data_IF_388581668733
#
_entry.id   IF_388581668733
#
_cell.length_a   1.000
_cell.length_b   1.000
_cell.length_c   1.000
_cell.angle_alpha   90.00
_cell.angle_beta   90.00
_cell.angle_gamma   90.00
#
_symmetry.space_group_name_H-M   'P 1'
#
loop_
_entity.id
_entity.type
_entity.pdbx_description
1 polymer ?
#
# COMPACT_ATOMS: atom_id res chain seq x y z
N UNK A 1 -12.96 -10.27 -15.96
CA UNK A 1 -14.35 -9.37 -15.81
C UNK A 1 -13.86 -8.21 -15.59
N UNK A 2 -14.32 -7.22 -16.26
CA UNK A 2 -14.44 -5.36 -15.88
C UNK A 2 -15.50 -5.20 -15.04
N UNK A 3 -15.36 -4.95 -14.16
CA UNK A 3 -16.15 -5.39 -12.52
C UNK A 3 -17.69 -5.57 -12.67
N UNK A 4 -17.85 -7.04 -12.61
CA UNK A 4 -19.37 -7.40 -12.56
C UNK A 4 -20.55 -6.44 -13.70
N UNK A 5 -20.40 -5.14 -14.51
CA UNK A 5 -21.19 -4.44 -15.02
C UNK A 5 -21.87 -5.27 -16.42
N UNK A 6 -22.83 -5.43 -16.45
CA UNK A 6 -23.73 -5.61 -17.57
C UNK A 6 -23.20 -5.37 -19.03
N UNK A 7 -23.30 -6.19 -19.59
CA UNK A 7 -22.84 -5.68 -21.09
C UNK A 7 -23.42 -4.76 -21.74
N UNK A 8 -24.54 -4.40 -21.73
CA UNK A 8 -25.65 -3.43 -22.36
C UNK A 8 -24.97 -2.00 -21.88
N UNK A 9 -24.49 -1.91 -20.66
CA UNK A 9 -24.38 -0.78 -19.84
C UNK A 9 -22.44 -0.72 -20.32
N UNK A 10 -21.67 -1.44 -20.24
CA UNK A 10 -20.61 -1.29 -20.57
C UNK A 10 -20.53 -0.64 -22.42
N UNK A 11 -21.10 -1.06 -23.34
CA UNK A 11 -21.00 -0.46 -24.37
C UNK A 11 -21.44 0.91 -24.82
N UNK A 12 -21.95 1.50 -23.82
CA UNK A 12 -22.18 2.97 -24.10
C UNK A 12 -21.36 3.97 -23.51
N UNK A 13 -19.76 3.05 -22.96
CA UNK A 13 -18.81 3.98 -22.65
C UNK A 13 -17.70 3.62 -23.78
N UNK A 14 -17.16 4.89 -24.17
CA UNK A 14 -16.92 4.57 -25.66
C UNK A 14 -15.45 4.89 -25.48
N UNK A 15 -14.63 5.31 -23.87
CA UNK A 15 -13.41 5.03 -24.14
C UNK A 15 -13.05 4.11 -23.03
N UNK A 16 -12.99 2.93 -22.30
CA UNK A 16 -12.44 1.97 -21.63
C UNK A 16 -11.37 2.18 -21.43
N UNK A 17 -11.15 2.81 -19.68
CA UNK A 17 -9.46 3.12 -19.39
C UNK A 17 -9.50 2.09 -18.76
N UNK A 18 -8.38 1.56 -18.65
CA UNK A 18 -7.82 0.42 -17.07
C UNK A 18 -6.73 1.33 -16.68
N UNK A 19 -6.63 1.47 -15.30
CA UNK A 19 -5.71 1.67 -14.64
C UNK A 19 -5.00 0.37 -14.11
N UNK A 20 -3.49 0.27 -14.70
CA UNK A 20 -2.63 -0.67 -13.65
C UNK A 20 -1.90 -0.33 -12.04
N UNK A 21 -1.29 -0.96 -11.91
CA UNK A 21 -0.21 -0.73 -10.57
C UNK A 21 1.09 0.04 -11.21
N UNK A 22 1.21 0.95 -10.45
CA UNK A 22 2.36 1.76 -10.27
C UNK A 22 3.62 1.25 -10.37
N UNK A 23 4.68 1.40 -10.84
CA UNK A 23 6.03 0.89 -10.54
C UNK A 23 5.97 1.97 -9.27
N UNK A 24 7.20 1.10 -8.86
CA UNK A 24 7.76 1.42 -6.98
C UNK A 24 8.49 3.01 -7.63
N UNK A 25 8.82 3.52 -8.96
CA UNK A 25 9.72 4.27 -9.08
C UNK A 25 9.10 5.88 -9.53
N UNK A 26 7.82 5.11 -9.68
CA UNK A 26 6.82 5.95 -10.51
C UNK A 26 6.01 6.56 -8.88
N UNK A 27 5.44 5.41 -7.88
CA UNK A 27 4.91 6.10 -6.75
C UNK A 27 5.98 6.93 -6.23
N UNK A 28 7.47 6.45 -6.09
CA UNK A 28 8.38 7.24 -5.27
C UNK A 28 8.28 8.97 -5.66
N UNK A 29 8.11 9.46 -7.34
CA UNK A 29 8.04 10.50 -7.76
C UNK A 29 6.16 10.87 -7.33
N UNK A 30 5.11 10.13 -7.11
CA UNK A 30 4.16 10.88 -6.57
C UNK A 30 3.97 10.92 -5.07
N UNK A 31 5.49 10.13 -4.59
CA UNK A 31 5.45 10.42 -2.67
C UNK A 31 6.58 11.84 -2.54
N UNK A 32 7.35 11.93 -3.43
CA UNK A 32 8.41 13.50 -3.62
C UNK A 32 7.75 14.40 -3.58
N UNK A 33 6.59 14.44 -4.56
CA UNK A 33 5.57 15.34 -4.81
C UNK A 33 4.66 15.89 -3.89
N UNK A 34 4.52 14.79 -3.15
CA UNK A 34 3.15 15.14 -1.74
C UNK A 34 4.29 15.83 -0.63
N UNK A 35 5.54 14.94 -0.36
CA UNK A 35 5.99 15.88 0.46
C UNK A 35 6.62 16.84 0.65
N UNK A 36 6.57 17.62 -0.91
CA UNK A 36 6.63 18.82 -1.32
C UNK A 36 5.58 19.83 -0.85
N UNK A 37 3.88 19.23 -1.00
CA UNK A 37 3.18 20.18 -0.83
C UNK A 37 2.87 19.93 0.87
N UNK A 38 3.55 18.61 1.82
CA UNK A 38 3.46 18.94 3.11
C UNK A 38 4.22 19.38 3.35
N UNK A 39 5.44 20.27 3.21
CA UNK A 39 6.63 20.77 3.39
C UNK A 39 7.43 19.94 4.28
N UNK A 40 7.23 18.42 4.00
CA UNK A 40 7.89 17.39 4.40
C UNK A 40 9.55 16.83 3.51
N UNK A 41 10.60 17.54 4.45
CA UNK A 41 11.90 16.79 3.73
C UNK A 41 11.95 15.24 3.75
N UNK A 42 12.54 15.12 2.18
CA UNK A 42 12.31 13.51 2.20
C UNK A 42 13.65 13.34 1.25
N UNK A 43 14.00 12.46 1.30
CA UNK A 43 15.04 11.93 0.35
C UNK A 43 14.72 11.23 -0.91
N UNK A 44 15.51 10.88 -1.77
CA UNK A 44 14.53 10.16 -2.82
C UNK A 44 14.82 8.19 -2.44
N UNK A 45 15.68 7.87 -1.92
CA UNK A 45 15.63 6.59 -1.32
C UNK A 45 14.44 6.34 -0.28
N UNK A 46 14.50 7.42 0.70
CA UNK A 46 13.13 7.47 1.72
C UNK A 46 11.47 7.55 0.72
N UNK A 47 11.87 8.39 -0.10
CA UNK A 47 10.53 8.08 -1.01
C UNK A 47 10.27 6.69 -1.37
N UNK A 48 11.26 6.04 -2.28
CA UNK A 48 11.38 4.51 -2.77
C UNK A 48 11.24 3.46 -1.69
N UNK A 49 11.44 3.52 -0.44
CA UNK A 49 11.03 2.96 0.53
C UNK A 49 9.41 3.30 1.19
N UNK A 50 9.20 4.09 0.97
CA UNK A 50 7.54 4.28 0.93
C UNK A 50 6.74 3.87 -0.20
N UNK A 51 7.34 3.93 -1.19
CA UNK A 51 6.82 3.44 -2.75
C UNK A 51 6.75 1.65 -2.69
N UNK A 52 7.97 1.17 -2.27
CA UNK A 52 7.98 0.00 -2.62
C UNK A 52 7.01 -1.07 -1.80
N UNK A 53 6.60 -0.55 -0.73
CA UNK A 53 5.60 -1.21 0.65
C UNK A 53 4.39 -0.52 -0.25
N UNK A 54 4.07 0.44 -0.98
CA UNK A 54 2.73 0.93 -1.12
C UNK A 54 1.71 0.22 -2.17
N UNK A 55 1.81 -1.19 -2.60
CA UNK A 55 1.42 -2.52 -3.55
C UNK A 55 0.96 -1.65 -4.60
N UNK A 56 1.92 -0.88 -4.85
CA UNK A 56 1.54 -0.23 -6.48
C UNK A 56 0.24 0.89 -6.75
N UNK A 57 -0.45 1.16 -5.69
CA UNK A 57 -1.21 2.44 -5.12
C UNK A 57 -1.15 3.55 -4.59
N UNK A 58 -1.15 4.49 -5.50
CA UNK A 58 -1.02 5.91 -4.83
C UNK A 58 -1.53 6.32 -4.10
N UNK A 59 -2.77 5.94 -3.57
CA UNK A 59 -3.51 6.10 -2.42
C UNK A 59 -2.79 5.37 -0.79
N UNK A 60 -1.98 3.96 -1.60
CA UNK A 60 -1.64 3.74 -0.39
C UNK A 60 -0.27 4.32 0.39
N UNK A 61 0.50 4.94 -0.77
CA UNK A 61 1.98 5.57 -1.12
C UNK A 61 1.73 7.02 0.21
N UNK A 62 0.78 7.80 -0.77
CA UNK A 62 0.01 8.91 -0.07
C UNK A 62 -0.08 8.76 1.61
N UNK A 63 -1.28 7.60 2.03
CA UNK A 63 -0.94 7.32 3.40
C UNK A 63 -0.43 7.24 4.32
N UNK A 64 1.07 6.24 3.89
CA UNK A 64 2.43 5.98 4.32
C UNK A 64 2.95 7.06 4.52
N UNK A 65 3.01 8.10 3.88
CA UNK A 65 3.82 9.47 3.86
C UNK A 65 3.14 9.90 4.67
N UNK A 66 2.21 10.09 4.82
CA UNK A 66 1.45 10.94 6.17
C UNK A 66 2.15 10.57 7.72
N UNK A 67 1.91 8.71 7.81
CA UNK A 67 2.47 8.33 8.90
C UNK A 67 3.94 8.45 8.97
N UNK A 68 4.39 7.83 7.77
CA UNK A 68 5.95 8.21 8.03
C UNK A 68 6.52 9.59 8.40
N UNK A 69 5.76 10.68 7.76
CA UNK A 69 6.26 12.06 8.43
C UNK A 69 6.02 12.11 9.72
N UNK A 70 4.87 12.12 10.25
CA UNK A 70 4.71 12.00 11.84
C UNK A 70 5.80 11.35 12.74
N UNK A 71 6.11 10.15 11.91
CA UNK A 71 7.35 9.37 12.66
C UNK A 71 8.54 10.33 12.44
N UNK A 72 9.10 10.90 11.48
CA UNK A 72 10.23 11.43 11.57
C UNK A 72 10.20 12.82 11.79
N UNK A 73 8.94 13.65 12.33
CA UNK A 73 9.19 15.13 12.43
C UNK A 73 9.51 14.70 14.55
N UNK A 74 10.01 13.43 14.64
CA UNK A 74 10.36 13.48 16.20
C UNK A 74 11.49 13.16 15.99
N UNK A 75 11.97 12.75 14.70
CA UNK A 75 13.82 11.92 14.61
C UNK A 75 14.46 13.05 14.00
N UNK A 76 14.13 14.17 13.81
CA UNK A 76 15.40 15.58 13.14
C UNK A 76 14.40 15.96 11.59
N UNK A 77 13.21 15.70 11.62
CA UNK A 77 12.47 16.26 10.20
C UNK A 77 12.82 15.63 9.13
N UNK A 78 13.93 15.20 8.53
CA UNK A 78 13.79 14.94 7.24
C UNK A 78 13.21 13.34 7.17
N UNK A 79 13.04 12.82 6.36
CA UNK A 79 12.78 11.44 5.68
C UNK A 79 14.22 10.50 5.02
N UNK A 80 14.76 10.15 5.77
CA UNK A 80 15.48 8.98 4.80
C UNK A 80 14.86 7.81 4.88
N UNK A 81 15.37 7.05 3.96
CA UNK A 81 15.59 5.33 4.12
C UNK A 81 15.08 4.90 5.45
N UNK A 82 16.06 5.22 5.99
CA UNK A 82 16.36 4.71 7.50
C UNK A 82 15.24 4.96 8.76
N UNK A 83 14.50 6.27 8.42
CA UNK A 83 13.76 6.51 9.01
C UNK A 83 12.15 5.75 8.52
N UNK A 84 12.36 6.16 7.11
CA UNK A 84 11.24 5.64 6.62
C UNK A 84 11.01 3.97 7.15
N UNK A 85 12.22 3.27 6.83
CA UNK A 85 12.14 2.48 6.86
C UNK A 85 11.67 1.57 8.62
N UNK A 86 12.29 2.51 9.68
CA UNK A 86 11.92 2.84 11.25
C UNK A 86 10.35 2.45 11.29
N UNK A 87 9.43 3.79 10.79
CA UNK A 87 8.68 3.94 11.35
C UNK A 87 7.36 2.84 10.25
N UNK A 88 7.74 2.22 8.83
CA UNK A 88 7.38 1.40 8.62
C UNK A 88 7.07 0.28 9.30
N UNK A 89 8.07 0.32 9.72
CA UNK A 89 8.60 -1.34 11.18
C UNK A 89 7.63 -1.25 12.34
N UNK A 90 7.29 0.27 12.55
CA UNK A 90 6.62 1.00 14.02
C UNK A 90 5.26 0.23 13.44
N UNK A 91 4.99 0.45 12.40
CA UNK A 91 3.16 0.64 11.47
C UNK A 91 2.82 -0.71 11.56
N UNK A 92 3.79 -2.02 11.47
CA UNK A 92 3.77 -3.00 11.21
C UNK A 92 3.54 -3.57 9.83
N UNK A 93 4.07 -2.66 8.95
CA UNK A 93 4.43 -2.93 7.81
C UNK A 93 5.31 -3.47 7.72
N UNK A 94 5.39 -5.15 6.65
CA UNK A 94 6.55 -5.51 6.43
C UNK A 94 6.93 -5.15 4.80
N UNK A 95 8.59 -5.72 4.25
CA UNK A 95 8.94 -5.08 2.89
C UNK A 95 8.24 -5.21 2.28
N UNK A 96 7.35 -6.74 2.15
CA UNK A 96 6.10 -6.11 0.92
C UNK A 96 5.06 -5.37 0.80
N UNK A 97 4.86 -4.86 2.17
CA UNK A 97 4.06 -3.84 2.07
C UNK A 97 2.59 -4.66 2.67
N UNK A 98 2.79 -5.81 3.22
CA UNK A 98 1.53 -6.41 4.20
C UNK A 98 1.28 -5.86 5.60
N UNK A 99 0.10 -5.54 5.82
CA UNK A 99 -0.25 -5.29 7.20
C UNK A 99 -0.64 -5.97 8.15
N UNK A 100 -0.77 -5.90 9.29
CA UNK A 100 -0.95 -7.00 10.21
C UNK A 100 -2.46 -7.15 9.79
N UNK A 101 -3.14 -6.94 9.12
CA UNK A 101 -4.57 -7.64 8.38
C UNK A 101 -4.10 -8.89 7.61
N UNK A 102 -3.16 -8.54 6.61
CA UNK A 102 -2.96 -8.98 5.46
C UNK A 102 -2.08 -10.14 5.98
N UNK A 103 -1.16 -10.10 6.79
CA UNK A 103 -0.72 -11.20 7.49
C UNK A 103 -1.73 -12.43 8.51
N UNK A 104 -2.48 -11.53 9.30
CA UNK A 104 -3.31 -12.49 9.62
C UNK A 104 -4.12 -13.42 8.94
N UNK A 105 -4.47 -12.67 7.43
CA UNK A 105 -5.39 -13.34 6.71
C UNK A 105 -4.15 -14.79 6.06
N UNK A 106 -2.98 -14.44 5.63
CA UNK A 106 -2.10 -15.36 5.36
C UNK A 106 -1.87 -16.62 6.50
N UNK A 107 -1.79 -16.30 7.84
CA UNK A 107 -1.41 -16.83 8.73
C UNK A 107 -2.74 -18.22 9.08
N UNK A 108 -4.04 -17.25 9.34
CA UNK A 108 -5.31 -18.45 8.86
C UNK A 108 -5.22 -19.70 7.74
N UNK A 109 -5.04 -18.85 6.73
CA UNK A 109 -5.29 -19.93 5.79
C UNK A 109 -3.67 -20.40 5.68
N UNK A 110 -2.84 -20.45 6.10
CA UNK A 110 -1.69 -21.60 6.37
C UNK A 110 -2.14 -22.46 7.65
N UNK A 111 -2.40 -21.81 8.96
CA UNK A 111 -1.99 -22.51 9.99
C UNK A 111 -3.26 -23.10 10.39
N UNK A 112 -4.59 -22.25 9.92
CA UNK A 112 -5.79 -22.50 10.57
C UNK A 112 -6.48 -23.67 9.32
N UNK A 113 -6.30 -23.84 8.59
CA UNK A 113 -6.72 -24.48 7.23
C UNK A 113 -5.77 -25.30 6.43
N UNK A 114 -4.47 -25.07 6.80
CA UNK A 114 -3.18 -26.24 6.82
C UNK A 114 -2.83 -25.64 4.81
N UNK A 115 -3.21 -24.83 4.71
CA UNK A 115 -3.23 -24.23 3.19
C UNK A 115 -4.09 -24.83 2.00
N UNK A 116 -5.20 -25.47 2.58
CA UNK A 116 -6.47 -26.35 1.78
C UNK A 116 -7.05 -24.95 1.53
N UNK A 117 -8.03 -25.58 -0.11
CA UNK A 117 -9.26 -24.65 -0.38
C UNK A 117 -10.61 -23.99 0.50
N UNK A 118 -9.88 -22.73 0.92
CA UNK A 118 -11.21 -22.28 1.78
C UNK A 118 -12.44 -21.24 1.31
N UNK A 119 -13.47 -21.49 1.57
CA UNK A 119 -14.21 -20.80 1.19
C UNK A 119 -14.03 -19.27 1.70
N UNK A 120 -14.44 -17.75 0.51
CA UNK A 120 -14.29 -16.73 1.09
C UNK A 120 -14.95 -16.25 2.11
N UNK A 121 -16.49 -16.84 2.35
CA UNK A 121 -17.02 -16.47 3.46
C UNK A 121 -16.81 -16.78 4.81
N UNK A 122 -16.09 -18.22 4.78
CA UNK A 122 -15.21 -18.79 6.23
C UNK A 122 -14.15 -17.94 6.57
N UNK A 123 -13.38 -17.20 5.50
CA UNK A 123 -12.34 -16.94 5.81
C UNK A 123 -12.64 -15.23 6.49
N UNK A 124 -13.56 -15.04 5.70
CA UNK A 124 -14.34 -13.82 6.48
C UNK A 124 -14.96 -13.89 7.96
N UNK A 125 -15.64 -14.93 8.46
CA UNK A 125 -15.58 -15.08 9.45
C UNK A 125 -14.55 -15.53 10.43
N UNK A 126 -13.80 -16.13 9.98
CA UNK A 126 -12.30 -15.99 10.51
C UNK A 126 -11.23 -15.03 11.20
N UNK A 127 -11.50 -14.09 10.13
CA UNK A 127 -10.97 -12.58 10.35
C UNK A 127 -11.34 -11.49 10.73
N UNK A 128 -13.11 -11.58 11.03
CA UNK A 128 -14.18 -10.49 11.69
C UNK A 128 -13.52 -10.32 13.65
#
# INVERSE_FOLDING_TARGET
>A
RAGLLATPLRDRFGIPLRLEFYEPEELARIVMAAARKLTAPITEDGAIEIASRARGTPRIALRLLRRVRDFAEADGGTITQDSARSALKRLEIDSDGLDALDRRYLHALVKTYAGGPVGVETLAAALS
#
